data_IF_305691718643
#
_entry.id   IF_305691718643
#
_cell.length_a   1.000
_cell.length_b   1.000
_cell.length_c   1.000
_cell.angle_alpha   90.00
_cell.angle_beta   90.00
_cell.angle_gamma   90.00
#
_symmetry.space_group_name_H-M   'P 1'
#
loop_
_entity.id
_entity.type
_entity.pdbx_description
1 polymer ?
#
# COMPACT_ATOMS: atom_id res chain seq x y z
N UNK A 1 -10.92 -8.92 -35.64
CA UNK A 1 -11.58 -7.21 -35.29
C UNK A 1 -10.54 -6.74 -34.32
N UNK A 2 -9.40 -6.70 -35.19
CA UNK A 2 -8.18 -5.70 -34.43
C UNK A 2 -8.56 -4.27 -33.71
N UNK A 3 -8.22 -4.38 -32.46
CA UNK A 3 -8.38 -3.11 -31.40
C UNK A 3 -6.79 -2.56 -31.10
N UNK A 4 -6.66 -1.51 -32.28
CA UNK A 4 -5.46 -1.17 -32.55
C UNK A 4 -5.17 0.02 -32.07
N UNK A 5 -5.94 0.93 -31.38
CA UNK A 5 -6.13 2.12 -30.83
C UNK A 5 -5.97 2.51 -28.86
N UNK A 6 -6.04 1.44 -28.19
CA UNK A 6 -5.34 1.69 -27.18
C UNK A 6 -4.26 2.73 -26.90
N UNK A 7 -4.38 3.85 -26.85
CA UNK A 7 -3.43 4.91 -26.63
C UNK A 7 -2.90 4.86 -25.52
N UNK A 8 -1.55 4.42 -25.41
CA UNK A 8 -0.61 3.72 -24.02
C UNK A 8 -0.96 4.98 -22.62
N UNK A 9 -1.24 6.68 -23.68
CA UNK A 9 -0.89 7.40 -23.09
C UNK A 9 -2.19 8.41 -22.58
N UNK A 10 -3.30 7.26 -22.69
CA UNK A 10 -4.89 8.59 -22.52
C UNK A 10 -4.60 7.30 -20.77
N UNK A 11 -5.28 8.68 -19.52
CA UNK A 11 -5.10 8.38 -18.66
C UNK A 11 -6.40 7.28 -18.32
N UNK A 12 -6.07 6.53 -17.39
CA UNK A 12 -7.43 5.26 -17.30
C UNK A 12 -8.62 6.44 -17.39
N UNK A 13 -9.78 6.37 -17.66
CA UNK A 13 -10.70 7.08 -16.83
C UNK A 13 -11.34 6.80 -15.61
N UNK A 14 -11.31 7.35 -14.78
CA UNK A 14 -11.67 7.39 -12.87
C UNK A 14 -13.04 7.22 -13.18
N UNK A 15 -13.33 6.29 -12.27
CA UNK A 15 -15.00 5.86 -12.35
C UNK A 15 -15.40 7.24 -11.39
N UNK A 16 -16.38 8.33 -11.48
CA UNK A 16 -16.91 9.33 -10.67
C UNK A 16 -17.14 8.79 -9.10
N UNK A 17 -17.78 7.53 -9.34
CA UNK A 17 -18.20 7.21 -8.10
C UNK A 17 -16.92 6.67 -6.64
N UNK A 18 -15.90 6.14 -7.25
CA UNK A 18 -14.62 5.41 -6.99
C UNK A 18 -14.06 6.99 -6.51
N UNK A 19 -14.02 8.01 -7.10
CA UNK A 19 -13.39 9.65 -6.85
C UNK A 19 -14.34 9.79 -5.51
N UNK A 20 -15.51 9.81 -5.33
CA UNK A 20 -16.47 10.21 -4.40
C UNK A 20 -15.98 9.10 -3.03
N UNK A 21 -16.12 8.00 -3.43
CA UNK A 21 -15.39 6.64 -2.32
C UNK A 21 -13.89 7.19 -1.65
N UNK A 22 -13.06 7.76 -2.39
CA UNK A 22 -11.75 7.97 -1.95
C UNK A 22 -11.97 9.51 -1.14
N UNK A 23 -12.57 10.45 -2.07
CA UNK A 23 -12.45 11.56 -1.26
C UNK A 23 -13.38 11.26 0.73
N UNK A 24 -14.72 10.67 0.14
CA UNK A 24 -15.08 10.16 1.47
C UNK A 24 -14.04 9.81 2.29
N UNK A 25 -13.33 8.54 2.14
CA UNK A 25 -12.50 7.78 2.74
C UNK A 25 -11.14 8.90 3.27
N UNK A 26 -10.66 9.68 2.71
CA UNK A 26 -9.70 11.02 3.05
C UNK A 26 -10.45 11.85 4.24
N UNK A 27 -11.63 12.36 3.71
CA UNK A 27 -12.66 13.40 4.76
C UNK A 27 -12.33 12.29 6.45
N UNK A 28 -12.93 11.15 6.30
CA UNK A 28 -12.73 10.48 7.48
C UNK A 28 -11.16 9.80 8.15
N UNK A 29 -10.34 10.11 7.41
CA UNK A 29 -9.03 9.71 7.81
C UNK A 29 -8.43 11.06 8.45
N UNK A 30 -8.62 12.43 8.11
CA UNK A 30 -8.24 13.48 8.57
C UNK A 30 -9.14 13.64 9.89
N UNK A 31 -10.58 13.41 9.84
CA UNK A 31 -11.62 13.61 11.15
C UNK A 31 -10.91 12.82 12.46
N UNK A 32 -10.37 11.89 11.72
CA UNK A 32 -10.32 10.89 12.63
C UNK A 32 -8.48 10.83 13.50
N UNK A 33 -7.75 11.29 12.56
CA UNK A 33 -6.30 12.17 13.09
C UNK A 33 -6.40 13.56 13.76
N UNK A 34 -7.72 14.06 13.94
CA UNK A 34 -8.14 14.95 14.60
C UNK A 34 -8.15 14.87 15.82
N UNK A 35 -9.45 14.24 15.96
CA UNK A 35 -10.46 13.64 17.19
C UNK A 35 -9.76 12.60 17.85
N UNK A 36 -8.73 11.47 17.34
CA UNK A 36 -8.55 10.07 17.64
C UNK A 36 -7.21 10.24 18.34
N UNK A 37 -6.66 8.99 18.55
CA UNK A 37 -5.08 9.05 19.04
C UNK A 37 -4.50 8.58 17.38
N UNK A 38 -3.42 9.13 17.18
CA UNK A 38 -3.28 9.20 15.51
C UNK A 38 -2.13 8.13 15.70
N UNK A 39 -1.78 7.32 16.66
CA UNK A 39 -0.82 6.29 17.03
C UNK A 39 -1.81 4.77 16.36
N UNK A 40 -2.97 4.73 16.77
CA UNK A 40 -3.70 3.83 16.19
C UNK A 40 -3.59 3.83 14.91
N UNK A 41 -4.40 5.28 15.06
CA UNK A 41 -4.65 5.08 13.05
C UNK A 41 -3.59 4.85 12.73
N UNK A 42 -2.60 4.86 12.68
CA UNK A 42 -1.39 4.70 11.69
C UNK A 42 -1.01 3.16 11.78
N UNK A 43 -1.31 2.75 13.11
CA UNK A 43 -1.15 1.27 13.08
C UNK A 43 -2.13 0.52 12.14
N UNK A 44 -3.71 1.10 12.17
CA UNK A 44 -4.49 0.39 11.29
C UNK A 44 -4.24 0.17 9.62
N UNK A 45 -3.90 2.03 9.35
CA UNK A 45 -3.86 2.16 7.97
C UNK A 45 -2.11 1.82 7.31
N UNK A 46 -1.48 0.75 8.42
CA UNK A 46 -0.05 0.37 8.04
C UNK A 46 -0.81 -1.29 7.71
N UNK A 47 -1.35 -1.62 8.13
CA UNK A 47 -1.77 -3.01 7.66
C UNK A 47 -2.25 -3.36 6.48
N UNK A 48 -3.10 -2.48 6.21
CA UNK A 48 -3.37 -2.26 4.37
C UNK A 48 -2.55 -1.39 3.36
N UNK A 49 -1.34 -0.86 4.02
CA UNK A 49 -0.18 -0.33 3.46
C UNK A 49 0.06 -1.06 2.42
N UNK A 50 1.02 -0.45 1.08
CA UNK A 50 1.78 -1.53 0.43
C UNK A 50 3.14 -1.62 0.86
N UNK A 51 3.93 -2.31 0.07
CA UNK A 51 5.41 -2.53 0.70
C UNK A 51 5.78 -0.97 0.98
N UNK A 52 6.02 -0.50 -0.34
CA UNK A 52 6.67 0.93 -0.12
C UNK A 52 6.17 1.95 0.98
N UNK A 53 5.14 2.06 1.37
CA UNK A 53 4.99 2.91 2.63
C UNK A 53 4.88 2.02 3.89
N UNK A 54 5.20 0.58 3.68
CA UNK A 54 5.50 0.02 5.00
C UNK A 54 6.86 0.46 5.47
N UNK A 55 7.41 0.34 4.06
CA UNK A 55 9.67 0.66 4.03
C UNK A 55 9.51 1.94 4.79
N UNK A 56 9.02 2.78 4.11
CA UNK A 56 8.96 4.69 4.65
C UNK A 56 8.64 4.68 5.97
N UNK A 57 7.26 4.01 6.29
CA UNK A 57 7.16 3.77 7.82
C UNK A 57 8.19 3.07 8.67
N UNK A 58 8.60 1.92 7.88
CA UNK A 58 9.91 1.48 9.07
C UNK A 58 11.28 2.48 9.18
N UNK A 59 11.13 3.14 8.16
CA UNK A 59 12.22 4.35 8.17
C UNK A 59 11.98 5.69 9.29
N UNK A 60 10.86 5.83 8.99
CA UNK A 60 10.72 7.68 9.36
C UNK A 60 9.55 8.04 10.38
N UNK A 61 8.79 6.42 10.43
CA UNK A 61 7.12 6.67 11.70
C UNK A 61 7.68 7.07 12.61
N UNK A 62 7.24 8.41 13.38
CA UNK A 62 7.70 8.61 14.44
C UNK A 62 7.48 8.10 15.80
N UNK A 63 6.15 7.11 15.68
CA UNK A 63 5.82 6.82 16.91
C UNK A 63 6.87 5.28 16.55
N UNK A 64 7.65 5.02 17.70
CA UNK A 64 8.04 3.64 17.71
C UNK A 64 7.06 2.48 17.81
N UNK A 65 6.08 2.60 18.21
CA UNK A 65 5.08 1.77 17.91
C UNK A 65 5.02 1.03 16.41
N UNK A 66 4.38 2.05 15.62
CA UNK A 66 3.94 1.88 14.38
C UNK A 66 5.50 1.74 13.23
N UNK A 67 6.11 1.88 13.80
CA UNK A 67 8.24 1.41 13.37
C UNK A 67 8.62 -0.05 13.42
N UNK A 68 8.05 -0.68 14.53
CA UNK A 68 8.44 -1.81 15.01
C UNK A 68 6.95 -2.76 14.09
N UNK A 69 6.01 -2.43 14.54
CA UNK A 69 5.20 -2.94 13.48
C UNK A 69 5.17 -3.14 12.19
N UNK A 70 5.85 -2.03 11.28
CA UNK A 70 6.41 -1.67 10.09
C UNK A 70 6.91 -2.95 9.57
N UNK A 71 8.57 -3.05 10.45
CA UNK A 71 9.57 -3.75 10.40
C UNK A 71 8.72 -5.67 10.06
N UNK A 72 7.83 -5.90 11.13
CA UNK A 72 7.38 -7.05 11.49
C UNK A 72 6.48 -7.20 10.61
N UNK A 73 5.81 -6.65 9.31
CA UNK A 73 5.27 -6.91 8.12
C UNK A 73 6.29 -6.96 6.76
N UNK A 74 7.53 -6.77 7.00
CA UNK A 74 8.65 -6.96 6.10
C UNK A 74 9.42 -8.01 6.49
N UNK A 75 9.37 -8.56 7.50
CA UNK A 75 9.68 -9.94 7.95
C UNK A 75 8.86 -11.04 7.29
N UNK A 76 7.78 -10.69 7.08
CA UNK A 76 7.43 -11.23 6.66
C UNK A 76 7.11 -11.78 5.05
N UNK A 77 7.65 -13.33 4.75
CA UNK A 77 7.59 -13.64 3.65
C UNK A 77 6.83 -13.19 2.46
N UNK A 78 6.70 -12.26 1.55
CA UNK A 78 5.66 -12.42 0.66
C UNK A 78 5.37 -13.59 0.09
N UNK A 79 4.30 -14.48 -0.61
CA UNK A 79 4.33 -14.99 -1.28
C UNK A 79 5.07 -15.22 -3.02
N UNK A 80 4.62 -13.65 -2.93
CA UNK A 80 5.37 -13.16 -4.39
C UNK A 80 6.84 -13.32 -4.85
N UNK A 81 7.67 -13.18 -3.57
CA UNK A 81 8.67 -12.95 -4.07
C UNK A 81 9.88 -15.05 -3.76
N UNK A 82 8.65 -15.90 -3.73
CA UNK A 82 9.07 -17.05 -4.33
C UNK A 82 9.10 -17.44 -5.56
N UNK A 83 8.75 -16.33 -6.10
CA UNK A 83 8.51 -16.70 -7.65
C UNK A 83 9.79 -16.54 -8.69
N UNK A 84 10.68 -15.61 -8.10
CA UNK A 84 11.90 -15.22 -8.02
C UNK A 84 13.03 -16.50 -8.36
N UNK A 85 12.65 -17.37 -6.90
CA UNK A 85 14.18 -18.43 -6.42
C UNK A 85 13.77 -19.43 -7.07
N UNK A 86 13.08 -20.03 -8.07
CA UNK A 86 12.70 -21.00 -8.35
C UNK A 86 12.79 -20.93 -9.88
N UNK A 87 13.69 -19.96 -10.38
CA UNK A 87 14.39 -20.18 -11.73
C UNK A 87 15.83 -20.46 -11.83
N UNK A 88 16.24 -20.62 -10.31
CA UNK A 88 17.62 -20.85 -10.22
C UNK A 88 18.27 -22.59 -10.42
N UNK A 89 17.02 -22.80 -9.49
CA UNK A 89 17.50 -24.22 -9.66
C UNK A 89 16.76 -25.45 -10.28
N UNK A 90 16.71 -25.38 -11.17
CA UNK A 90 16.86 -26.31 -12.86
C UNK A 90 17.46 -25.75 -13.39
N UNK A 91 19.10 -25.44 -13.35
CA UNK A 91 20.18 -24.96 -13.90
C UNK A 91 21.52 -25.90 -13.61
N UNK A 92 21.20 -27.02 -12.36
CA UNK A 92 22.49 -27.74 -11.79
C UNK A 92 22.01 -29.35 -11.97
#
# INVERSE_FOLDING_TARGET
>A
MSNCCSDPTEIPKLDPRDLVREQTRHGNLLRELFTGDPEKLMLHELHEANTYLRELAALRAHYPSVRLAAIGFLEEPNPSDNIADKRESKRG
#
